data_IF_348851566428
#
_entry.id   IF_348851566428
#
_cell.length_a   1.000
_cell.length_b   1.000
_cell.length_c   1.000
_cell.angle_alpha   90.00
_cell.angle_beta   90.00
_cell.angle_gamma   90.00
#
_symmetry.space_group_name_H-M   'P 1'
#
loop_
_entity.id
_entity.type
_entity.pdbx_description
1 polymer ?
#
# COMPACT_ATOMS: atom_id res chain seq x y z
N UNK A 1 14.73 -25.22 7.96
CA UNK A 1 14.22 -24.67 7.01
C UNK A 1 14.65 -23.20 7.07
N UNK A 2 15.09 -22.73 5.86
CA UNK A 2 15.74 -21.38 6.15
C UNK A 2 15.01 -20.09 5.94
N UNK A 3 15.55 -19.26 6.02
CA UNK A 3 14.12 -17.88 6.01
C UNK A 3 13.84 -17.20 4.81
N UNK A 4 14.25 -17.60 3.70
CA UNK A 4 14.19 -17.88 2.09
C UNK A 4 12.73 -18.98 2.05
N UNK A 5 13.32 -20.09 2.70
CA UNK A 5 12.48 -21.45 2.15
C UNK A 5 11.12 -20.93 2.98
N UNK A 6 11.35 -20.43 4.22
CA UNK A 6 9.86 -20.39 4.96
C UNK A 6 9.09 -19.05 4.30
N UNK A 7 9.59 -18.23 3.94
CA UNK A 7 9.22 -16.43 2.82
C UNK A 7 7.95 -17.40 1.29
N UNK A 8 9.14 -18.51 1.02
CA UNK A 8 8.38 -18.91 -0.33
C UNK A 8 7.10 -19.84 0.08
N UNK A 9 7.17 -20.86 1.83
CA UNK A 9 6.34 -21.47 1.81
C UNK A 9 5.12 -20.41 2.23
N UNK A 10 5.00 -19.67 2.98
CA UNK A 10 3.81 -18.49 3.26
C UNK A 10 3.63 -18.11 2.30
N UNK A 11 4.14 -17.47 1.49
CA UNK A 11 3.69 -16.90 -0.29
C UNK A 11 2.71 -17.76 -0.88
N UNK A 12 3.26 -18.78 -0.89
CA UNK A 12 2.53 -20.05 -1.39
C UNK A 12 0.98 -20.31 -1.11
N UNK A 13 0.96 -20.39 0.55
CA UNK A 13 -0.19 -20.19 1.24
C UNK A 13 -0.87 -19.36 1.84
N UNK A 14 -0.38 -18.16 1.18
CA UNK A 14 -1.28 -17.07 1.15
C UNK A 14 -2.00 -17.06 -0.31
N UNK A 15 -1.02 -17.24 -1.37
CA UNK A 15 -1.97 -17.28 -2.32
C UNK A 15 -2.97 -18.04 -2.82
N UNK A 16 -2.88 -19.27 -1.55
CA UNK A 16 -3.77 -20.75 -1.94
C UNK A 16 -5.12 -19.64 -0.61
N UNK A 17 -4.95 -19.56 0.22
CA UNK A 17 -6.20 -18.99 0.94
C UNK A 17 -6.68 -17.91 0.65
N UNK A 18 -5.89 -16.97 0.02
CA UNK A 18 -6.71 -15.58 -0.73
C UNK A 18 -6.10 -15.07 -2.15
N UNK A 19 -7.22 -16.48 -2.78
CA UNK A 19 -6.24 -16.10 -4.51
C UNK A 19 -7.30 -14.79 -4.97
N UNK A 20 -8.37 -14.21 -4.64
CA UNK A 20 -8.23 -13.09 -4.87
C UNK A 20 -8.32 -11.41 -4.23
N UNK A 21 -7.07 -11.24 -3.63
CA UNK A 21 -6.60 -10.49 -2.60
C UNK A 21 -5.85 -9.40 -3.86
N UNK A 22 -6.30 -8.24 -3.51
CA UNK A 22 -5.87 -7.12 -4.48
C UNK A 22 -6.05 -5.87 -3.61
N UNK A 23 -5.22 -4.69 -3.86
CA UNK A 23 -5.51 -3.21 -3.84
C UNK A 23 -7.25 -3.35 -3.25
N UNK A 24 -7.55 -2.68 -2.08
CA UNK A 24 -9.05 -1.84 -1.61
C UNK A 24 -9.06 -0.59 -2.64
N UNK A 25 -8.26 -0.15 -2.85
CA UNK A 25 -8.23 1.52 -3.85
C UNK A 25 -8.46 1.01 -4.99
N UNK A 26 -9.88 1.86 -5.45
CA UNK A 26 -9.64 2.12 -6.99
C UNK A 26 -8.99 2.81 -7.55
N UNK A 27 -8.73 2.02 -8.71
CA UNK A 27 -7.86 3.13 -9.51
C UNK A 27 -7.92 2.35 -11.17
N UNK A 28 -7.48 2.63 -12.48
CA UNK A 28 -7.56 2.25 -13.76
C UNK A 28 -5.81 3.00 -14.08
N UNK A 29 -5.85 3.72 -13.79
CA UNK A 29 -4.56 4.79 -13.72
C UNK A 29 -3.74 5.12 -12.30
N UNK A 30 -2.10 5.32 -13.27
CA UNK A 30 -1.11 5.71 -12.17
C UNK A 30 -1.33 6.62 -11.43
N UNK A 31 -2.09 7.74 -12.18
CA UNK A 31 -2.51 9.06 -11.42
C UNK A 31 -3.38 8.80 -9.92
N UNK A 32 -4.56 8.08 -10.65
CA UNK A 32 -5.34 7.87 -9.47
C UNK A 32 -4.94 7.09 -8.18
N UNK A 33 -4.05 6.13 -8.66
CA UNK A 33 -3.52 5.57 -7.62
C UNK A 33 -2.61 6.44 -6.66
N UNK A 34 -1.37 7.11 -7.27
CA UNK A 34 -0.94 8.34 -6.57
C UNK A 34 -1.96 9.27 -5.58
N UNK A 35 -2.96 9.91 -6.16
CA UNK A 35 -3.97 10.77 -5.14
C UNK A 35 -4.56 9.57 -4.11
N UNK A 36 -5.21 8.74 -4.53
CA UNK A 36 -5.62 7.94 -3.63
C UNK A 36 -4.80 7.54 -2.44
N UNK A 37 -3.69 7.21 -2.75
CA UNK A 37 -2.62 6.66 -1.83
C UNK A 37 -2.47 7.90 -0.99
N UNK A 38 -2.26 9.09 -1.59
CA UNK A 38 -2.03 10.05 -0.54
C UNK A 38 -3.59 10.51 0.23
N UNK A 39 -4.63 10.23 0.02
CA UNK A 39 -6.09 10.38 0.50
C UNK A 39 -5.96 9.85 1.61
N UNK A 40 -5.83 8.39 1.54
CA UNK A 40 -5.98 6.90 1.99
C UNK A 40 -4.83 7.50 3.52
N UNK A 41 -3.99 8.62 3.89
CA UNK A 41 -3.24 8.57 5.12
C UNK A 41 -4.22 8.69 6.30
N UNK A 42 -4.44 8.39 7.17
CA UNK A 42 -5.51 8.23 8.52
C UNK A 42 -6.97 8.18 7.76
N UNK A 43 -7.39 7.28 6.75
CA UNK A 43 -8.51 7.32 6.21
C UNK A 43 -9.21 5.87 6.07
N UNK A 44 -10.22 4.97 5.81
CA UNK A 44 -10.87 4.42 5.23
C UNK A 44 -10.79 4.51 3.78
N UNK A 45 -10.13 3.18 2.85
CA UNK A 45 -10.29 3.48 1.09
C UNK A 45 -11.42 3.80 0.78
N UNK A 46 -12.63 2.76 1.32
CA UNK A 46 -14.04 3.02 1.14
C UNK A 46 -14.52 4.85 0.62
N UNK A 47 -13.69 5.29 1.94
CA UNK A 47 -14.20 6.93 2.11
C UNK A 47 -13.19 7.27 0.80
N UNK A 48 -11.95 6.73 0.52
CA UNK A 48 -10.92 7.76 -0.41
C UNK A 48 -11.73 7.07 -2.24
N UNK A 49 -12.23 6.05 -2.18
CA UNK A 49 -13.03 6.04 -3.79
C UNK A 49 -13.85 6.90 -3.19
N UNK A 50 -15.27 7.02 -2.71
CA UNK A 50 -15.86 7.85 -3.18
C UNK A 50 -15.45 9.32 -3.48
N UNK A 51 -14.28 9.78 -2.56
CA UNK A 51 -13.78 11.07 -2.59
C UNK A 51 -13.15 11.23 -3.82
N UNK A 52 -12.06 10.11 -4.34
CA UNK A 52 -11.45 10.56 -5.59
C UNK A 52 -12.29 10.48 -6.71
N UNK A 53 -13.74 9.91 -6.71
CA UNK A 53 -14.40 9.84 -7.81
C UNK A 53 -15.16 11.31 -8.15
N UNK A 54 -15.55 11.98 -6.93
CA UNK A 54 -15.66 13.42 -6.87
C UNK A 54 -14.66 13.98 -7.59
N UNK A 55 -13.33 13.71 -7.22
CA UNK A 55 -12.57 14.62 -7.71
C UNK A 55 -12.16 15.24 -8.97
N UNK A 56 -12.18 13.76 -9.62
CA UNK A 56 -11.91 13.64 -11.00
C UNK A 56 -12.95 13.85 -12.02
N UNK A 57 -14.65 13.75 -11.54
CA UNK A 57 -15.42 14.67 -12.19
C UNK A 57 -15.44 15.90 -12.45
N UNK A 58 -14.88 16.37 -11.12
CA UNK A 58 -14.38 17.91 -11.19
C UNK A 58 -13.41 18.45 -12.06
N UNK A 59 -12.08 17.43 -11.72
CA UNK A 59 -10.79 17.74 -12.30
C UNK A 59 -10.34 16.65 -12.74
N UNK A 60 -10.50 16.18 -14.16
CA UNK A 60 -10.33 14.80 -14.85
C UNK A 60 -9.12 14.34 -14.93
N UNK A 61 -7.84 15.42 -15.30
CA UNK A 61 -6.53 15.50 -15.32
C UNK A 61 -5.54 16.07 -14.59
N UNK A 62 -4.10 15.86 -14.89
CA UNK A 62 -3.02 16.38 -14.41
C UNK A 62 -3.26 17.78 -14.39
N UNK A 63 -3.51 18.69 -15.45
CA UNK A 63 -3.52 19.69 -15.96
C UNK A 63 -4.77 20.68 -14.97
N UNK A 64 -5.67 20.12 -15.49
CA UNK A 64 -7.16 20.57 -14.65
C UNK A 64 -6.59 20.79 -12.79
N UNK A 65 -6.22 19.88 -12.17
CA UNK A 65 -5.67 19.33 -10.37
C UNK A 65 -4.70 20.49 -10.65
N UNK A 66 -3.46 20.84 -11.48
CA UNK A 66 -2.41 21.80 -11.18
C UNK A 66 -3.08 23.25 -11.31
N UNK A 67 -3.80 23.68 -11.91
CA UNK A 67 -4.54 24.96 -12.14
C UNK A 67 -5.69 24.99 -11.63
N UNK A 68 -6.11 23.92 -10.34
CA UNK A 68 -7.06 24.01 -9.48
C UNK A 68 -6.71 24.85 -8.40
N UNK A 69 -7.25 25.83 -7.72
CA UNK A 69 -7.41 26.49 -6.66
C UNK A 69 -7.01 25.40 -5.20
N UNK A 70 -6.28 25.03 -4.69
CA UNK A 70 -6.13 24.16 -3.47
C UNK A 70 -7.22 24.40 -2.86
N UNK A 71 -8.00 25.75 -2.27
CA UNK A 71 -9.30 25.70 -1.99
C UNK A 71 -10.40 24.65 -2.03
N UNK A 72 -10.38 25.06 -3.78
CA UNK A 72 -11.31 23.58 -4.46
C UNK A 72 -11.02 22.27 -4.18
N UNK A 73 -10.32 21.86 -4.24
CA UNK A 73 -9.12 20.57 -3.71
C UNK A 73 -9.91 20.24 -2.42
N UNK A 74 -9.13 21.46 -1.40
CA UNK A 74 -9.56 20.96 -0.49
C UNK A 74 -11.37 21.16 0.18
N UNK A 75 -12.06 21.60 -0.43
CA UNK A 75 -13.91 21.13 -0.32
C UNK A 75 -13.98 19.77 -0.29
N UNK A 76 -13.39 19.40 -1.52
CA UNK A 76 -13.91 18.37 -2.34
C UNK A 76 -12.69 16.93 -1.11
N UNK A 77 -11.51 16.80 -0.46
CA UNK A 77 -10.76 16.01 0.19
C UNK A 77 -11.34 15.82 1.34
N UNK A 78 -11.69 17.17 1.87
CA UNK A 78 -11.99 17.32 3.14
C UNK A 78 -12.28 16.02 3.70
N UNK A 79 -13.89 15.65 3.49
CA UNK A 79 -13.91 14.33 4.16
C UNK A 79 -13.14 13.02 4.32
N UNK A 80 -11.70 13.09 3.86
CA UNK A 80 -10.61 12.10 4.11
C UNK A 80 -10.14 12.77 4.92
N UNK A 81 -10.27 13.16 5.77
CA UNK A 81 -9.42 14.41 6.91
C UNK A 81 -7.91 14.73 6.56
N UNK A 82 -7.62 16.05 7.47
CA UNK A 82 -6.29 16.42 7.16
C UNK A 82 -6.40 17.62 5.93
N UNK A 83 -7.27 17.46 5.38
CA UNK A 83 -7.96 17.90 4.10
C UNK A 83 -6.89 19.19 3.51
N UNK A 84 -6.82 20.41 3.85
CA UNK A 84 -5.83 21.46 3.74
C UNK A 84 -4.46 20.82 3.04
N UNK A 85 -3.43 19.83 4.00
CA UNK A 85 -2.60 19.41 3.54
C UNK A 85 -2.56 18.29 2.57
N UNK A 86 -3.26 17.53 2.78
CA UNK A 86 -4.08 17.09 1.23
C UNK A 86 -4.27 17.20 0.03
N UNK A 87 -4.46 18.65 0.47
CA UNK A 87 -5.20 19.49 -1.67
C UNK A 87 -3.75 20.23 -1.66
N UNK A 88 -3.13 21.12 -0.82
CA UNK A 88 -1.61 21.45 -1.09
C UNK A 88 -0.81 19.95 -1.44
N UNK A 89 -0.12 19.05 -1.14
CA UNK A 89 0.35 17.93 -1.27
C UNK A 89 0.05 17.43 -2.84
N UNK A 90 -1.75 17.02 -3.23
CA UNK A 90 -2.29 17.14 -4.54
C UNK A 90 -2.10 18.14 -5.52
N UNK A 91 -2.06 19.77 -5.08
CA UNK A 91 -1.80 20.66 -6.33
C UNK A 91 -0.35 20.79 -6.15
N UNK A 92 0.84 20.46 -5.54
CA UNK A 92 1.94 20.54 -5.84
C UNK A 92 2.46 19.51 -6.60
N UNK A 93 2.37 17.73 -6.67
CA UNK A 93 2.39 16.82 -6.60
C UNK A 93 1.85 17.22 -8.72
N UNK A 94 0.73 17.26 -8.72
CA UNK A 94 0.05 17.62 -9.91
C UNK A 94 1.22 18.92 -10.64
N UNK A 95 1.20 19.51 -10.20
CA UNK A 95 2.28 20.59 -11.08
C UNK A 95 3.63 20.29 -11.76
N UNK A 96 4.37 19.34 -10.69
CA UNK A 96 5.15 18.34 -10.53
C UNK A 96 5.14 17.73 -12.05
N UNK A 97 4.44 16.91 -11.39
CA UNK A 97 3.76 16.33 -12.97
C UNK A 97 4.07 16.45 -14.60
N UNK A 98 2.95 17.61 -14.00
CA UNK A 98 2.74 18.57 -15.56
C UNK A 98 4.27 18.93 -15.54
N UNK A 99 4.99 19.86 -15.12
CA UNK A 99 6.04 20.50 -15.96
C UNK A 99 7.48 19.74 -15.81
N UNK A 100 7.52 18.48 -14.57
CA UNK A 100 8.68 18.08 -15.12
C UNK A 100 8.60 16.71 -15.83
N UNK A 101 7.37 15.72 -15.80
CA UNK A 101 7.10 14.64 -16.07
C UNK A 101 6.04 14.60 -17.06
N UNK A 102 5.80 16.05 -18.31
CA UNK A 102 4.78 16.12 -19.14
C UNK A 102 3.41 15.39 -18.49
N UNK A 103 2.99 15.20 -17.38
CA UNK A 103 1.71 14.59 -16.50
C UNK A 103 1.58 12.89 -16.80
N UNK A 104 2.62 12.60 -16.67
CA UNK A 104 3.11 11.04 -16.13
C UNK A 104 3.80 11.24 -14.88
N UNK A 105 3.06 9.72 -14.83
CA UNK A 105 3.75 9.05 -13.07
C UNK A 105 5.13 8.96 -13.32
N UNK A 106 6.11 9.04 -12.74
CA UNK A 106 7.84 8.40 -12.56
C UNK A 106 7.11 7.06 -12.46
N UNK A 107 8.13 6.35 -13.13
CA UNK A 107 8.12 4.56 -12.50
C UNK A 107 9.41 4.53 -12.13
N UNK A 108 10.18 5.53 -11.43
CA UNK A 108 11.30 5.57 -10.41
C UNK A 108 11.11 5.45 -8.56
N UNK A 109 11.67 4.45 -7.99
CA UNK A 109 11.31 5.14 -6.99
C UNK A 109 11.77 6.24 -6.24
N UNK A 110 12.94 6.64 -6.67
CA UNK A 110 13.51 8.01 -6.05
C UNK A 110 13.12 9.23 -6.62
N UNK A 111 12.37 9.40 -8.11
CA UNK A 111 11.30 10.36 -8.37
C UNK A 111 10.13 9.88 -7.98
N UNK A 112 9.44 8.99 -7.55
CA UNK A 112 8.10 8.71 -6.91
C UNK A 112 8.48 9.59 -5.22
N UNK A 113 9.45 9.13 -4.93
CA UNK A 113 9.87 9.64 -3.47
C UNK A 113 10.09 11.57 -3.45
N UNK A 114 10.42 12.16 -4.21
CA UNK A 114 10.89 13.46 -4.86
C UNK A 114 9.37 13.94 -4.51
N UNK A 115 8.05 13.41 -4.74
CA UNK A 115 6.90 14.26 -5.07
C UNK A 115 6.33 14.55 -3.96
N UNK A 116 5.35 15.60 -3.61
CA UNK A 116 5.16 16.01 -2.90
C UNK A 116 3.75 15.05 -2.12
N UNK A 117 3.82 14.62 -0.94
CA UNK A 117 2.81 13.91 0.06
C UNK A 117 3.27 12.18 0.00
N UNK A 118 4.37 11.88 -1.07
CA UNK A 118 4.67 11.10 -1.21
C UNK A 118 5.70 10.17 -0.39
N UNK A 119 5.35 9.16 0.29
CA UNK A 119 6.19 8.80 1.61
C UNK A 119 6.45 7.08 1.25
N UNK A 120 7.95 6.66 1.79
CA UNK A 120 7.98 5.31 1.05
C UNK A 120 7.09 4.43 0.61
N UNK A 121 5.89 4.11 1.84
CA UNK A 121 4.94 3.01 1.87
C UNK A 121 4.02 4.08 0.53
N UNK A 122 4.01 4.83 0.12
CA UNK A 122 3.30 5.56 -1.37
C UNK A 122 4.23 4.63 -2.40
N UNK A 123 5.34 5.14 -2.38
CA UNK A 123 6.07 4.64 -3.75
C UNK A 123 6.22 3.32 -3.66
N UNK A 124 6.31 2.60 -2.90
CA UNK A 124 6.27 1.12 -3.16
C UNK A 124 5.22 0.79 -3.10
N UNK A 125 3.94 0.70 -3.05
CA UNK A 125 2.41 0.76 -3.45
C UNK A 125 2.30 0.69 -5.07
N UNK A 126 2.58 2.32 -5.14
CA UNK A 126 2.90 3.08 -6.69
C UNK A 126 3.34 1.58 -7.65
N UNK A 127 4.87 1.67 -6.84
CA UNK A 127 5.89 0.65 -7.64
C UNK A 127 5.39 -0.95 -8.23
N UNK A 128 4.53 -1.37 -6.84
CA UNK A 128 4.54 -2.76 -7.21
C UNK A 128 2.96 -2.99 -7.85
N UNK A 129 2.25 -2.09 -7.62
CA UNK A 129 0.83 -2.23 -8.47
C UNK A 129 0.39 -1.86 -9.37
N UNK A 130 1.20 -0.61 -9.47
CA UNK A 130 0.86 0.19 -10.71
C UNK A 130 1.78 -0.26 -12.07
N UNK A 131 2.93 -0.21 -11.60
CA UNK A 131 4.58 -0.46 -12.65
C UNK A 131 4.76 -1.76 -12.57
N UNK A 132 4.38 -2.87 -11.39
CA UNK A 132 4.63 -4.77 -11.62
C UNK A 132 5.86 -4.48 -10.81
N UNK A 133 6.70 -3.34 -10.81
CA UNK A 133 8.04 -4.13 -9.69
C UNK A 133 8.06 -4.25 -8.89
N UNK A 134 9.17 -5.07 -8.09
CA UNK A 134 9.36 -5.60 -6.98
C UNK A 134 9.48 -4.60 -6.26
N UNK A 135 8.44 -4.18 -5.02
CA UNK A 135 8.47 -3.53 -4.46
C UNK A 135 7.46 -3.97 -2.73
N UNK A 136 7.60 -3.76 -1.89
CA UNK A 136 7.12 -4.22 -0.50
C UNK A 136 6.77 -2.76 0.22
N UNK A 137 5.49 -2.89 0.34
CA UNK A 137 4.36 -1.89 1.47
C UNK A 137 5.17 -2.00 3.07
N UNK A 138 5.87 -1.66 3.29
CA UNK A 138 6.20 -1.63 4.72
C UNK A 138 5.11 -0.99 5.55
N UNK A 139 4.48 -1.03 6.21
CA UNK A 139 3.82 -0.43 7.33
C UNK A 139 3.57 -1.17 8.63
N UNK A 140 3.12 -1.02 9.89
CA UNK A 140 2.89 -1.33 10.70
C UNK A 140 3.02 -2.43 10.75
N UNK A 141 1.91 -2.84 9.83
CA UNK A 141 1.21 -4.49 10.26
C UNK A 141 1.86 -5.85 9.71
N UNK A 142 2.78 -5.26 7.84
CA UNK A 142 3.76 -6.17 7.76
C UNK A 142 4.85 -6.01 8.57
N UNK A 143 5.29 -4.88 9.05
CA UNK A 143 6.62 -5.30 10.41
C UNK A 143 6.05 -5.76 11.20
N UNK A 144 5.39 -6.33 11.82
CA UNK A 144 4.31 -6.94 13.09
C UNK A 144 4.57 -8.14 12.35
N UNK A 145 3.72 -8.56 11.11
CA UNK A 145 3.39 -9.97 10.71
C UNK A 145 4.84 -10.64 9.70
N UNK A 146 5.82 -9.69 9.70
CA UNK A 146 6.81 -10.21 8.89
C UNK A 146 7.94 -10.92 10.45
N UNK A 147 7.62 -10.10 11.42
CA UNK A 147 8.43 -10.24 12.70
C UNK A 147 8.22 -11.64 13.16
N UNK A 148 6.35 -11.57 13.50
CA UNK A 148 6.04 -13.19 13.98
C UNK A 148 6.35 -14.52 13.10
N UNK A 149 5.89 -13.78 11.79
CA UNK A 149 6.80 -15.03 10.90
C UNK A 149 8.08 -15.55 11.32
N UNK A 150 8.92 -15.37 11.55
CA UNK A 150 10.26 -15.33 11.52
C UNK A 150 11.06 -15.04 10.89
N UNK A 151 10.63 -13.91 9.77
CA UNK A 151 11.12 -13.98 8.52
C UNK A 151 12.44 -12.40 8.69
N UNK A 152 12.28 -11.86 9.32
CA UNK A 152 12.95 -10.67 10.26
C UNK A 152 13.09 -10.90 11.69
N UNK A 153 14.13 -10.24 12.78
CA UNK A 153 14.30 -10.67 13.92
C UNK A 153 14.40 -9.50 14.66
N UNK A 154 12.99 -9.21 15.09
CA UNK A 154 13.27 -7.61 15.89
C UNK A 154 12.89 -6.44 15.20
N UNK A 155 13.43 -6.47 13.87
CA UNK A 155 13.55 -5.13 12.91
C UNK A 155 12.23 -4.63 13.06
N UNK A 156 12.27 -2.99 13.71
CA UNK A 156 11.04 -2.13 13.83
C UNK A 156 10.98 -1.29 12.50
N UNK A 157 12.10 -0.93 12.24
CA UNK A 157 12.41 0.02 11.05
C UNK A 157 11.91 0.20 9.77
N UNK A 158 11.34 0.73 9.07
CA UNK A 158 10.50 -0.21 7.67
C UNK A 158 11.31 0.01 6.51
N UNK A 159 12.48 0.74 6.49
CA UNK A 159 12.95 0.91 5.45
C UNK A 159 14.40 -0.72 5.56
N UNK A 160 14.81 -1.03 7.13
CA UNK A 160 15.28 -2.00 7.43
C UNK A 160 14.67 -3.17 7.07
N UNK A 161 13.32 -3.57 7.11
CA UNK A 161 12.64 -4.40 6.81
C UNK A 161 12.30 -4.53 5.53
N UNK A 162 12.28 -3.98 4.50
CA UNK A 162 12.13 -4.31 3.15
C UNK A 162 13.57 -4.42 3.16
N UNK A 163 14.66 -3.86 3.26
CA UNK A 163 15.97 -3.95 2.73
C UNK A 163 16.39 -5.66 2.95
N UNK A 164 15.56 -6.10 3.78
CA UNK A 164 16.40 -7.77 5.17
C UNK A 164 15.53 -8.45 4.71
N UNK A 165 14.36 -8.13 4.35
CA UNK A 165 13.19 -9.01 4.25
C UNK A 165 13.32 -10.21 2.85
N UNK A 166 12.86 -8.67 1.70
CA UNK A 166 13.36 -9.28 0.89
C UNK A 166 13.95 -8.33 -0.39
N UNK A 167 14.81 -7.76 0.41
CA UNK A 167 15.76 -6.78 -0.81
C UNK A 167 16.72 -7.86 -1.51
N UNK A 168 17.35 -9.20 -1.35
CA UNK A 168 17.98 -9.93 -2.17
C UNK A 168 17.94 -11.10 -2.58
N UNK A 169 16.71 -11.90 -2.28
CA UNK A 169 16.00 -12.54 -2.54
C UNK A 169 15.09 -12.88 -3.69
N UNK A 170 14.36 -11.69 -3.63
CA UNK A 170 13.33 -11.64 -4.25
C UNK A 170 13.28 -10.42 -5.80
N UNK A 171 14.72 -9.78 -5.69
CA UNK A 171 14.38 -8.78 -6.95
C UNK A 171 15.40 -9.61 -8.00
N UNK A 172 15.41 -10.50 -8.06
CA UNK A 172 16.29 -11.80 -9.22
C UNK A 172 15.10 -12.73 -9.59
N UNK A 173 13.74 -12.47 -9.35
CA UNK A 173 12.95 -13.78 -10.15
C UNK A 173 11.31 -12.81 -9.90
N UNK A 174 10.87 -13.13 -11.18
CA UNK A 174 9.77 -12.24 -11.67
C UNK A 174 7.96 -12.98 -10.92
N UNK A 175 8.85 -13.47 -9.71
CA UNK A 175 7.70 -13.46 -8.97
C UNK A 175 7.87 -12.67 -8.05
N UNK A 176 7.21 -11.13 -8.50
CA UNK A 176 6.79 -10.00 -7.76
C UNK A 176 5.75 -10.31 -6.36
N UNK A 177 5.85 -10.61 -5.39
CA UNK A 177 5.06 -10.55 -4.46
C UNK A 177 4.35 -9.11 -4.45
N UNK A 178 3.48 -9.32 -5.01
CA UNK A 178 2.64 -7.96 -5.20
C UNK A 178 1.97 -7.31 -3.69
N UNK A 179 2.54 -5.83 -3.77
CA UNK A 179 1.83 -5.23 -2.15
C UNK A 179 0.72 -5.83 -2.14
N UNK A 180 -0.13 -6.10 -2.86
CA UNK A 180 -1.39 -7.20 -2.85
C UNK A 180 -1.45 -7.92 -2.10
N UNK A 181 -0.38 -9.23 -2.10
CA UNK A 181 -0.20 -10.23 -1.44
C UNK A 181 0.00 -10.27 -0.14
N UNK A 182 0.14 -8.73 0.82
CA UNK A 182 0.22 -8.25 1.94
C UNK A 182 -0.63 -7.84 2.75
N UNK A 183 -1.43 -7.18 1.52
CA UNK A 183 -2.88 -6.50 2.24
C UNK A 183 -3.81 -7.37 2.78
N UNK A 184 -4.16 -8.66 2.18
CA UNK A 184 -5.01 -9.39 2.59
C UNK A 184 -5.04 -9.61 3.92
N UNK A 185 -3.62 -9.66 4.75
CA UNK A 185 -3.40 -10.23 6.00
C UNK A 185 -4.28 -9.15 7.34
N UNK A 186 -4.79 -7.88 6.53
CA UNK A 186 -4.92 -7.29 7.60
C UNK A 186 -6.63 -6.46 7.44
N UNK A 187 -6.98 -6.21 6.60
CA UNK A 187 -8.40 -6.06 6.94
C UNK A 187 -9.91 -6.95 6.86
N UNK A 188 -9.16 -8.33 6.76
CA UNK A 188 -9.74 -9.03 6.99
C UNK A 188 -9.69 -10.11 8.54
N UNK A 189 -8.09 -9.73 8.69
CA UNK A 189 -8.29 -10.35 10.24
C UNK A 189 -7.32 -9.70 10.97
N UNK A 190 -8.08 -8.69 11.91
CA UNK A 190 -7.34 -8.51 13.31
C UNK A 190 -7.45 -9.62 13.79
N UNK A 191 -6.04 -10.22 14.19
CA UNK A 191 -6.55 -11.64 15.34
C UNK A 191 -6.41 -10.70 16.82
N UNK A 192 -7.08 -11.06 17.68
CA UNK A 192 -7.09 -10.48 18.96
C UNK A 192 -6.22 -11.61 19.65
N UNK A 193 -5.80 -10.02 20.44
CA UNK A 193 -4.51 -11.19 21.71
C UNK A 193 -5.23 -11.97 22.49
N UNK A 194 -4.64 -12.86 22.73
CA UNK A 194 -3.56 -13.65 22.34
C UNK A 194 -3.40 -15.28 21.99
N UNK A 195 -3.98 -15.18 20.51
CA UNK A 195 -3.88 -16.63 19.93
C UNK A 195 -2.14 -16.68 20.24
N UNK A 196 -2.19 -18.00 21.27
CA UNK A 196 -0.58 -18.66 21.24
C UNK A 196 -0.13 -19.26 19.96
N UNK A 197 0.71 -17.94 19.14
CA UNK A 197 1.34 -18.65 17.75
C UNK A 197 2.15 -19.54 18.15
N UNK A 198 2.03 -21.29 18.37
CA UNK A 198 2.86 -22.07 18.47
C UNK A 198 4.15 -22.08 17.73
N UNK A 199 5.16 -22.16 18.12
CA UNK A 199 6.59 -21.91 17.96
C UNK A 199 7.37 -22.54 15.92
N UNK A 200 5.99 -22.84 15.78
CA UNK A 200 6.23 -22.81 13.46
C UNK A 200 5.60 -21.91 13.09
N UNK A 201 5.93 -21.04 12.55
CA UNK A 201 4.82 -20.16 11.48
C UNK A 201 4.62 -20.78 10.47
N UNK A 202 4.24 -21.84 10.56
CA UNK A 202 3.43 -22.75 9.32
C UNK A 202 1.90 -22.68 10.16
N UNK A 203 1.78 -23.11 11.35
CA UNK A 203 0.42 -23.05 12.20
C UNK A 203 -0.45 -21.89 12.28
N UNK A 204 0.01 -20.54 12.04
CA UNK A 204 -0.77 -19.75 12.27
C UNK A 204 -1.64 -19.41 10.89
N UNK A 205 -1.52 -19.63 9.52
CA UNK A 205 -1.85 -19.83 8.45
C UNK A 205 -2.89 -20.48 8.66
N UNK A 206 -3.74 -21.77 9.67
CA UNK A 206 -4.41 -22.76 9.72
C UNK A 206 -5.76 -22.38 10.69
N UNK A 207 -5.72 -21.51 10.85
CA UNK A 207 -7.15 -20.77 11.99
C UNK A 207 -7.90 -20.50 11.07
N UNK A 208 -8.98 -20.99 10.94
CA UNK A 208 -10.31 -21.27 9.93
C UNK A 208 -11.20 -20.38 10.39
N UNK A 209 -11.39 -19.83 9.37
CA UNK A 209 -12.86 -19.23 8.59
C UNK A 209 -13.86 -18.93 9.79
N UNK A 210 -13.82 -20.21 10.57
CA UNK A 210 -14.89 -20.10 11.24
C UNK A 210 -15.32 -19.47 13.05
N UNK A 211 -14.12 -19.10 13.40
CA UNK A 211 -13.90 -18.24 14.87
C UNK A 211 -14.23 -16.74 14.47
N UNK A 212 -15.13 -15.92 13.18
CA UNK A 212 -15.15 -14.78 13.14
C UNK A 212 -16.72 -14.44 12.89
N UNK A 213 -17.73 -15.34 13.08
CA UNK A 213 -19.20 -15.39 12.63
C UNK A 213 -19.70 -15.17 14.39
N UNK A 214 -19.38 -14.68 15.28
CA UNK A 214 -20.10 -14.96 16.28
C UNK A 214 -19.47 -13.33 16.84
N UNK A 215 -18.90 -12.62 16.81
CA UNK A 215 -18.72 -10.92 16.53
C UNK A 215 -19.57 -9.51 16.19
N UNK A 216 -21.08 -10.07 15.55
CA UNK A 216 -21.13 -9.04 14.91
C UNK A 216 -22.73 -9.20 14.98
#
# INVERSE_FOLDING_TARGET
MTKKQRALEIIERLKKEYPDAGCSLEYDQALLMLVSVRLAAQCTDARVNIVVEKLYEKFPDVDALADAPVEEIEAIVKPCGLGHSKARDISACMKILRDKYQGKVPDDFDELLSLPGVGRKSANLVMGDVFGKPAIVTDTHCIRLVNRMGLVDGIREPAKVEKRSFGRSFRRRKAAISATDWYITEERYVLPEPILIAKNAVSVISVKKSVYKSWW
#
